data_IF_719634531342
#
_entry.id   IF_719634531342
#
_cell.length_a   1.000
_cell.length_b   1.000
_cell.length_c   1.000
_cell.angle_alpha   90.00
_cell.angle_beta   90.00
_cell.angle_gamma   90.00
#
_symmetry.space_group_name_H-M   'P 1'
#
loop_
_entity.id
_entity.type
_entity.pdbx_description
1 polymer ?
#
# COMPACT_ATOMS: atom_id res chain seq x y z
N UNK A 1 7.66 9.73 4.86
CA UNK A 1 6.66 10.32 3.84
C UNK A 1 5.72 10.64 4.13
N UNK A 2 5.38 11.84 3.57
CA UNK A 2 4.23 12.48 4.10
C UNK A 2 3.04 11.95 2.65
N UNK A 3 1.94 11.36 3.15
CA UNK A 3 1.10 11.82 1.93
C UNK A 3 -0.07 13.00 2.40
N UNK A 4 -0.43 12.79 0.96
CA UNK A 4 -1.98 14.10 1.05
C UNK A 4 -2.64 13.48 0.49
N UNK A 5 -3.76 13.20 1.28
CA UNK A 5 -4.97 13.10 1.28
C UNK A 5 -5.50 14.20 0.21
N UNK A 6 -6.47 13.53 -0.95
CA UNK A 6 -7.27 14.62 -2.17
C UNK A 6 -8.40 15.08 -1.08
N UNK A 7 -9.31 15.99 -2.09
CA UNK A 7 -10.31 16.86 -1.56
C UNK A 7 -11.46 15.99 -1.16
N UNK A 8 -11.53 14.53 -1.38
CA UNK A 8 -12.62 13.12 -1.21
C UNK A 8 -11.95 12.84 0.56
N UNK A 9 -10.51 13.12 0.52
CA UNK A 9 -9.90 12.24 1.53
C UNK A 9 -9.64 11.09 1.43
N UNK A 10 -9.04 10.59 0.05
CA UNK A 10 -8.56 9.31 -0.21
C UNK A 10 -7.11 9.96 -0.51
N UNK A 11 -6.23 8.87 -0.05
CA UNK A 11 -4.96 8.74 -0.35
C UNK A 11 -4.13 9.09 -1.46
N UNK A 12 -3.61 9.76 -2.26
CA UNK A 12 -2.77 10.07 -3.35
C UNK A 12 -1.94 9.62 -3.16
N UNK A 13 -0.92 8.21 -3.86
CA UNK A 13 -0.08 8.35 -4.34
C UNK A 13 1.05 8.61 -5.44
N UNK A 14 2.62 8.01 -4.69
CA UNK A 14 3.23 8.95 -6.19
C UNK A 14 3.09 7.50 -7.24
N UNK A 15 3.08 7.32 -8.19
CA UNK A 15 3.01 5.95 -9.02
C UNK A 15 4.85 5.76 -8.84
N UNK A 16 5.70 6.15 -8.93
CA UNK A 16 7.01 5.72 -8.95
C UNK A 16 7.02 5.16 -7.28
N UNK A 17 6.74 5.53 -6.75
CA UNK A 17 6.77 5.19 -5.28
C UNK A 17 5.97 3.83 -4.65
N UNK A 18 4.85 3.72 -5.53
CA UNK A 18 4.16 2.58 -5.57
C UNK A 18 4.58 1.63 -5.81
N UNK A 19 5.23 1.95 -7.11
CA UNK A 19 5.43 0.70 -8.07
C UNK A 19 7.02 -0.12 -7.97
N UNK A 20 7.72 0.81 -7.09
CA UNK A 20 9.07 0.28 -6.69
C UNK A 20 8.49 -0.51 -5.37
N UNK A 21 7.16 -0.66 -4.78
CA UNK A 21 7.14 -1.15 -3.23
C UNK A 21 6.12 -2.65 -4.08
N UNK A 22 5.83 -2.59 -5.40
CA UNK A 22 4.88 -3.74 -5.80
C UNK A 22 6.22 -4.40 -7.04
N UNK A 23 7.33 -3.88 -7.40
CA UNK A 23 8.21 -4.68 -7.56
C UNK A 23 8.12 -4.68 -9.14
N UNK A 24 7.25 -3.71 -9.47
CA UNK A 24 7.26 -3.56 -10.89
C UNK A 24 7.48 -2.09 -11.09
N UNK A 25 7.35 -2.17 -13.06
CA UNK A 25 7.65 -0.42 -13.54
C UNK A 25 6.35 0.09 -13.34
N UNK A 26 6.73 1.32 -13.48
CA UNK A 26 5.76 2.45 -13.47
C UNK A 26 4.30 2.15 -14.12
N UNK A 27 5.26 2.22 -15.45
CA UNK A 27 4.49 1.78 -16.70
C UNK A 27 3.40 0.68 -16.74
N UNK A 28 3.59 -0.64 -15.80
CA UNK A 28 3.44 -1.61 -15.74
C UNK A 28 2.49 -1.60 -14.52
N UNK A 29 2.56 -1.16 -13.62
CA UNK A 29 1.64 -0.43 -12.49
C UNK A 29 0.30 0.32 -13.49
N UNK A 30 0.84 1.72 -13.98
CA UNK A 30 -0.64 1.97 -14.57
C UNK A 30 -1.43 1.07 -15.49
N UNK A 31 -0.52 0.14 -16.53
CA UNK A 31 -1.19 -0.55 -16.81
C UNK A 31 -2.19 -2.17 -16.18
N UNK A 32 -1.59 -2.44 -14.97
CA UNK A 32 -2.17 -2.97 -14.26
C UNK A 32 -3.79 -2.36 -13.26
N UNK A 33 -3.26 -1.10 -13.21
CA UNK A 33 -4.19 -0.18 -12.56
C UNK A 33 -5.80 0.41 -13.50
N UNK A 34 -5.53 0.17 -14.83
CA UNK A 34 -6.64 0.42 -15.96
C UNK A 34 -6.98 -1.25 -16.15
N UNK A 35 -6.35 -2.29 -15.75
CA UNK A 35 -7.13 -3.76 -16.41
C UNK A 35 -7.69 -3.97 -14.82
N UNK A 36 -7.93 -3.07 -13.57
CA UNK A 36 -8.49 -3.57 -12.32
C UNK A 36 -7.48 -4.71 -11.67
N UNK A 37 -6.38 -4.58 -12.05
CA UNK A 37 -5.35 -6.15 -11.20
C UNK A 37 -4.93 -5.55 -10.05
N UNK A 38 -4.62 -4.05 -9.89
CA UNK A 38 -4.61 -3.38 -8.57
C UNK A 38 -5.61 -3.10 -7.99
N UNK A 39 -5.46 -3.78 -6.41
CA UNK A 39 -6.43 -3.16 -5.03
C UNK A 39 -6.09 -2.98 -4.79
N UNK A 40 -6.65 -1.78 -3.74
CA UNK A 40 -6.61 -1.26 -2.51
C UNK A 40 -7.41 -1.36 -0.93
N UNK A 41 -7.18 -1.42 0.25
CA UNK A 41 -7.89 -1.08 1.22
C UNK A 41 -7.32 -0.14 2.03
N UNK A 42 -8.32 0.32 2.43
CA UNK A 42 -7.91 1.28 3.69
C UNK A 42 -8.74 0.62 4.74
N UNK A 43 -7.99 0.62 6.25
CA UNK A 43 -8.59 0.73 7.32
C UNK A 43 -8.30 1.57 8.12
N UNK A 44 -9.39 1.82 9.15
CA UNK A 44 -9.41 2.93 10.17
C UNK A 44 -9.07 2.19 11.82
N UNK A 45 -8.10 3.19 11.99
CA UNK A 45 -7.37 2.26 13.85
C UNK A 45 -8.64 2.36 14.53
N UNK A 46 -8.77 1.74 15.16
CA UNK A 46 -9.69 2.14 16.66
C UNK A 46 -8.51 1.49 18.36
N UNK A 47 -9.35 2.20 18.91
CA UNK A 47 -8.66 2.01 20.46
C UNK A 47 -7.45 2.64 20.30
N UNK A 48 -6.55 1.46 20.67
CA UNK A 48 -4.63 1.76 20.82
C UNK A 48 -4.33 2.78 19.51
N UNK A 49 -4.89 2.44 18.35
CA UNK A 49 -4.58 2.70 16.89
C UNK A 49 -5.10 3.82 16.50
N UNK A 50 -6.70 5.05 17.30
CA UNK A 50 -7.43 5.48 16.84
C UNK A 50 -6.16 6.85 16.44
N UNK A 51 -6.63 7.00 15.09
CA UNK A 51 -6.29 8.67 14.17
C UNK A 51 -5.19 7.86 13.42
N UNK A 52 -4.78 6.02 13.35
CA UNK A 52 -3.80 6.09 12.49
C UNK A 52 -4.76 5.07 11.38
N UNK A 53 -3.80 4.92 10.23
CA UNK A 53 -4.95 4.21 9.11
C UNK A 53 -3.69 3.27 8.56
N UNK A 54 -4.47 2.18 7.95
CA UNK A 54 -3.51 0.94 7.70
C UNK A 54 -4.29 1.01 5.90
N UNK A 55 -2.82 1.29 5.02
CA UNK A 55 -3.30 0.95 3.35
C UNK A 55 -2.74 -0.01 3.19
N UNK A 56 -3.69 -0.96 2.75
CA UNK A 56 -2.57 -2.03 2.06
C UNK A 56 -2.97 -1.78 0.47
N UNK A 57 -2.32 -2.16 -0.80
CA UNK A 57 -2.20 -2.37 -2.17
C UNK A 57 -1.70 -3.43 -2.41
N UNK A 58 -2.17 -4.09 -3.21
CA UNK A 58 -1.89 -5.67 -4.20
C UNK A 58 -2.09 -5.55 -5.28
N UNK A 59 -1.36 -6.31 -6.07
CA UNK A 59 -0.86 -6.86 -7.10
C UNK A 59 -1.27 -8.35 -7.22
N UNK A 60 -1.48 -8.75 -8.38
CA UNK A 60 -1.05 -10.48 -8.53
C UNK A 60 -0.09 -11.11 -7.24
N UNK A 61 1.36 -10.79 -7.69
CA UNK A 61 2.60 -11.30 -6.90
C UNK A 61 3.46 -10.45 -6.00
N UNK A 62 2.28 -9.15 -5.64
CA UNK A 62 3.11 -8.61 -4.41
C UNK A 62 1.56 -7.77 -3.60
N UNK A 63 2.58 -7.51 -2.46
CA UNK A 63 1.49 -6.96 -1.28
C UNK A 63 2.49 -5.46 -1.05
N UNK A 64 1.95 -4.17 -0.93
CA UNK A 64 2.71 -3.36 -0.45
C UNK A 64 1.78 -2.92 1.47
N UNK A 65 1.99 -2.65 2.68
CA UNK A 65 1.28 -2.26 3.47
C UNK A 65 2.08 -1.18 4.20
N UNK A 66 1.16 0.05 4.78
CA UNK A 66 1.72 0.80 5.55
C UNK A 66 0.52 1.52 6.48
N UNK A 67 1.44 1.82 7.51
CA UNK A 67 0.35 2.42 8.67
C UNK A 67 0.96 3.83 8.50
N UNK A 68 -0.12 4.81 8.49
CA UNK A 68 -0.25 6.25 8.28
C UNK A 68 -0.68 7.22 9.31
N UNK A 69 -0.05 8.10 9.98
CA UNK A 69 -0.24 8.23 11.44
C UNK A 69 -1.20 9.65 10.87
N UNK A 70 -1.42 10.27 12.27
CA UNK A 70 -2.80 11.48 12.10
C UNK A 70 -2.71 13.15 11.04
N UNK A 71 -1.02 12.77 11.47
CA UNK A 71 -0.17 13.96 10.53
C UNK A 71 -0.46 13.78 8.95
N UNK A 72 -0.73 12.33 8.90
CA UNK A 72 -1.07 11.54 7.02
C UNK A 72 0.68 11.51 6.72
N UNK A 73 1.65 10.96 8.16
CA UNK A 73 2.90 10.19 7.25
C UNK A 73 2.88 8.56 7.79
N UNK A 74 3.55 8.33 6.88
CA UNK A 74 4.06 6.73 7.12
C UNK A 74 5.02 6.92 8.41
N UNK A 75 3.85 5.74 8.97
CA UNK A 75 5.31 5.46 10.20
C UNK A 75 5.73 3.90 10.30
N UNK A 76 5.10 3.53 9.49
CA UNK A 76 5.51 1.89 8.99
C UNK A 76 5.43 1.31 7.90
N UNK A 77 5.95 0.66 7.00
CA UNK A 77 5.90 -0.09 5.65
C UNK A 77 6.58 -1.20 5.31
N UNK A 78 5.62 -2.02 4.93
CA UNK A 78 6.22 -3.53 4.40
C UNK A 78 5.82 -3.96 3.03
N UNK A 79 7.17 -4.22 2.42
CA UNK A 79 6.45 -5.50 1.31
C UNK A 79 6.68 -6.81 1.25
N UNK A 80 6.00 -7.73 0.35
CA UNK A 80 6.32 -9.07 0.16
C UNK A 80 5.93 -9.39 -1.12
N UNK A 81 6.22 -10.78 -1.39
CA UNK A 81 5.41 -11.38 -2.84
C UNK A 81 4.63 -12.51 -2.06
N UNK A 82 3.79 -12.34 -3.16
CA UNK A 82 2.69 -13.16 -3.02
C UNK A 82 2.84 -14.40 -3.91
N UNK A 83 3.98 -15.76 -3.72
CA UNK A 83 4.34 -16.38 -4.27
C UNK A 83 5.97 -17.12 -3.48
N UNK A 84 6.02 -16.46 -2.27
CA UNK A 84 7.26 -16.91 -1.26
C UNK A 84 6.30 -17.92 -0.18
N UNK A 85 5.59 -18.75 -0.42
CA UNK A 85 5.43 -19.63 0.79
C UNK A 85 6.75 -19.45 1.51
N UNK A 86 6.76 -19.39 2.60
CA UNK A 86 8.18 -19.23 3.44
C UNK A 86 7.63 -20.79 3.94
N UNK A 87 8.45 -21.79 3.13
CA UNK A 87 9.08 -22.93 3.56
C UNK A 87 9.94 -22.59 5.54
N UNK A 88 9.02 -22.46 6.20
CA UNK A 88 9.16 -22.69 7.82
C UNK A 88 9.32 -23.70 7.93
N UNK A 89 9.75 -24.57 7.36
CA UNK A 89 9.87 -26.29 7.78
C UNK A 89 9.92 -26.07 9.43
N UNK A 90 9.09 -26.55 10.74
CA UNK A 90 9.59 -26.53 12.04
C UNK A 90 9.68 -28.20 12.11
#
# INVERSE_FOLDING_TARGET
>A
MKLEPDQSGDYVLEPRFLAQRLSIEENELQRQMRLGLVTSRVEFGIDGDKGRKRLTVRNRNSVWRAVVDADNRIVSEESFELGQASAVAN
#
